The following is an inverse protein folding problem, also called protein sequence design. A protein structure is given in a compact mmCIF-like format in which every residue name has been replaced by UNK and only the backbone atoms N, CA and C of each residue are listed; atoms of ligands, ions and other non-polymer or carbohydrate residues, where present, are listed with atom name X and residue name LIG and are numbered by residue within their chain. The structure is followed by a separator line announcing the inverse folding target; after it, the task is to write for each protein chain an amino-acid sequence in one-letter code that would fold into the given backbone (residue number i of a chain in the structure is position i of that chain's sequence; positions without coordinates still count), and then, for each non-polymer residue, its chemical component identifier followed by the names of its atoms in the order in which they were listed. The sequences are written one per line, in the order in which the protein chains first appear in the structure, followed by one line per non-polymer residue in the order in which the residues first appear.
data_IF_459729462368
#
_entry.id   IF_459729462368
#
_cell.length_a   1.000
_cell.length_b   1.000
_cell.length_c   1.000
_cell.angle_alpha   90.00
_cell.angle_beta   90.00
_cell.angle_gamma   90.00
#
_symmetry.space_group_name_H-M   'P 1'
#
loop_
_entity.id
_entity.type
_entity.pdbx_description
1 polymer ?
#
# COMPACT_ATOMS: atom_id res chain seq x y z
N UNK A 1 23.99 -40.64 -24.18
CA UNK A 1 23.08 -39.73 -23.47
C UNK A 1 23.50 -38.43 -23.03
N UNK A 2 23.38 -37.62 -24.18
CA UNK A 2 23.71 -36.14 -24.64
C UNK A 2 22.95 -34.80 -25.57
N UNK A 3 21.93 -35.52 -25.74
CA UNK A 3 21.48 -34.97 -26.96
C UNK A 3 20.27 -34.05 -26.66
N UNK A 4 19.57 -34.25 -25.46
CA UNK A 4 18.80 -33.62 -24.73
C UNK A 4 18.43 -32.88 -24.01
N UNK A 5 19.89 -32.03 -23.46
CA UNK A 5 20.30 -31.11 -22.78
C UNK A 5 20.85 -29.35 -23.26
N UNK A 6 21.34 -29.77 -24.81
CA UNK A 6 21.52 -28.77 -25.53
C UNK A 6 19.85 -28.37 -26.41
N UNK A 7 18.94 -29.23 -26.55
CA UNK A 7 17.71 -28.87 -26.65
C UNK A 7 17.01 -27.96 -26.35
N UNK A 8 16.79 -28.51 -24.76
CA UNK A 8 15.92 -27.42 -23.94
C UNK A 8 16.98 -26.24 -23.33
N UNK A 9 18.34 -25.97 -23.75
CA UNK A 9 19.30 -24.97 -23.70
C UNK A 9 19.10 -23.93 -24.68
N UNK A 10 18.93 -24.10 -26.20
CA UNK A 10 18.60 -23.48 -27.01
C UNK A 10 16.85 -22.87 -27.06
N UNK A 11 16.01 -23.82 -26.64
CA UNK A 11 14.68 -23.36 -26.52
C UNK A 11 14.50 -22.32 -25.67
N UNK A 12 14.97 -22.75 -24.20
CA UNK A 12 15.53 -21.27 -23.39
C UNK A 12 15.52 -20.42 -23.51
N UNK A 13 16.78 -20.50 -24.63
CA UNK A 13 17.83 -18.80 -25.13
C UNK A 13 16.66 -18.55 -25.91
N UNK A 14 15.70 -19.23 -26.83
CA UNK A 14 14.78 -18.82 -27.27
C UNK A 14 13.55 -17.85 -27.35
N UNK A 15 13.32 -18.60 -25.92
CA UNK A 15 12.22 -18.03 -25.12
C UNK A 15 12.32 -16.34 -24.61
N UNK A 16 13.84 -16.71 -24.06
CA UNK A 16 14.36 -15.32 -23.07
C UNK A 16 13.88 -14.22 -24.30
N UNK A 17 15.23 -14.91 -25.26
CA UNK A 17 15.02 -13.46 -26.33
C UNK A 17 13.49 -13.09 -26.76
N UNK A 18 12.82 -13.66 -26.84
CA UNK A 18 11.21 -13.20 -27.05
C UNK A 18 10.43 -12.35 -25.76
N UNK A 19 11.07 -12.86 -24.61
CA UNK A 19 10.65 -11.92 -23.55
C UNK A 19 11.12 -10.54 -23.95
N UNK A 20 12.70 -10.75 -23.92
CA UNK A 20 13.43 -9.65 -23.96
C UNK A 20 12.61 -8.06 -25.28
N UNK A 21 12.50 -8.75 -26.26
CA UNK A 21 11.97 -8.14 -27.32
C UNK A 21 10.80 -7.51 -26.99
N UNK A 22 9.99 -8.48 -26.04
CA UNK A 22 8.44 -7.88 -25.52
C UNK A 22 8.73 -6.98 -24.23
N UNK A 23 9.83 -7.02 -23.53
CA UNK A 23 10.24 -6.01 -22.31
C UNK A 23 10.56 -4.53 -23.56
N UNK A 24 11.09 -4.37 -24.32
CA UNK A 24 11.89 -3.48 -25.05
C UNK A 24 10.26 -2.92 -26.03
N UNK A 25 9.44 -3.04 -26.23
CA UNK A 25 7.66 -2.77 -26.98
C UNK A 25 6.99 -2.56 -25.21
N UNK A 26 6.91 -3.26 -24.32
CA UNK A 26 6.45 -2.89 -22.79
C UNK A 26 7.41 -1.32 -22.32
N UNK A 27 8.64 -1.23 -21.99
CA UNK A 27 8.98 -0.07 -22.04
C UNK A 27 8.88 0.78 -23.17
N UNK A 28 8.56 0.84 -24.19
CA UNK A 28 8.40 1.81 -25.30
C UNK A 28 7.19 2.47 -24.80
N UNK A 29 5.73 1.53 -24.44
CA UNK A 29 4.53 1.57 -24.16
C UNK A 29 4.38 2.35 -22.81
N UNK A 30 5.07 2.29 -21.89
CA UNK A 30 5.63 2.88 -21.04
C UNK A 30 6.02 4.48 -21.04
N UNK A 31 6.97 4.01 -21.77
CA UNK A 31 7.62 6.12 -22.10
C UNK A 31 6.67 6.73 -22.66
N UNK A 32 5.86 6.19 -23.35
CA UNK A 32 4.62 6.42 -24.76
C UNK A 32 3.63 7.40 -23.59
N UNK A 33 3.14 6.72 -22.80
CA UNK A 33 2.16 6.34 -21.56
C UNK A 33 2.71 7.42 -20.50
N UNK A 34 4.23 7.74 -20.21
CA UNK A 34 4.82 8.50 -19.32
C UNK A 34 4.68 10.42 -19.76
N UNK A 35 5.04 9.94 -21.33
CA UNK A 35 5.08 11.41 -21.92
C UNK A 35 3.45 11.81 -22.09
N UNK A 36 2.20 11.15 -22.30
CA UNK A 36 1.40 11.84 -22.21
C UNK A 36 0.75 12.20 -20.40
N UNK A 37 1.45 11.25 -19.97
CA UNK A 37 1.01 11.55 -18.49
C UNK A 37 1.62 13.16 -18.10
N UNK A 38 2.68 13.44 -18.49
CA UNK A 38 3.30 14.57 -18.10
C UNK A 38 2.94 15.96 -18.92
N UNK A 39 2.05 15.33 -20.63
CA UNK A 39 1.61 16.32 -20.72
C UNK A 39 0.06 16.45 -20.45
N UNK A 40 -0.45 15.64 -19.64
CA UNK A 40 -1.92 15.66 -18.77
C UNK A 40 -1.71 16.83 -17.62
N UNK A 41 -0.34 16.44 -16.95
CA UNK A 41 0.27 17.41 -15.51
C UNK A 41 0.49 18.66 -15.73
N UNK A 42 1.03 19.36 -17.30
CA UNK A 42 1.24 20.42 -17.70
C UNK A 42 -0.26 21.03 -18.12
N UNK A 43 -1.19 20.12 -19.08
CA UNK A 43 -2.61 20.78 -18.96
C UNK A 43 -3.55 21.51 -17.77
N UNK A 44 -2.57 20.78 -16.70
CA UNK A 44 -3.92 20.95 -15.29
C UNK A 44 -2.88 21.63 -14.61
N UNK A 45 -1.39 22.79 -14.36
CA UNK A 45 -0.76 23.09 -14.00
C UNK A 45 -1.53 24.38 -12.97
N UNK A 46 -2.40 24.67 -13.78
CA UNK A 46 -3.28 26.48 -13.02
C UNK A 46 -4.47 25.76 -12.78
N UNK A 47 -5.20 24.30 -13.01
CA UNK A 47 -6.38 23.74 -12.11
C UNK A 47 -6.08 23.45 -11.06
N UNK A 48 -7.27 23.98 -10.41
CA UNK A 48 -7.14 23.69 -9.03
C UNK A 48 -7.47 21.85 -8.75
N UNK A 49 -7.84 20.95 -9.69
CA UNK A 49 -8.04 19.54 -9.66
C UNK A 49 -7.10 18.90 -9.06
N UNK A 50 -7.22 18.20 -7.90
CA UNK A 50 -6.18 17.09 -7.83
C UNK A 50 -6.04 16.32 -8.60
N UNK A 51 -4.35 15.45 -8.81
CA UNK A 51 -4.45 14.54 -9.63
C UNK A 51 -4.86 13.15 -9.06
N UNK A 52 -4.81 13.03 -8.28
CA UNK A 52 -5.52 11.51 -7.80
C UNK A 52 -7.10 11.77 -8.17
N UNK A 53 -7.62 10.32 -8.87
CA UNK A 53 -8.52 10.37 -9.46
C UNK A 53 -9.06 8.79 -8.82
N UNK A 54 -9.83 8.64 -7.89
CA UNK A 54 -9.75 7.22 -7.61
C UNK A 54 -11.00 6.37 -8.57
N UNK A 55 -12.17 6.97 -9.12
CA UNK A 55 -13.45 6.24 -9.83
C UNK A 55 -12.72 6.69 -11.13
N UNK A 56 -11.72 7.50 -11.62
CA UNK A 56 -10.80 7.24 -13.28
C UNK A 56 -10.02 5.86 -13.04
N UNK A 57 -9.60 5.92 -12.29
CA UNK A 57 -8.41 4.90 -12.21
C UNK A 57 -9.22 3.35 -12.01
N UNK A 58 -10.09 3.44 -11.41
CA UNK A 58 -11.25 2.16 -11.15
C UNK A 58 -11.96 1.78 -12.31
N UNK A 59 -12.03 2.88 -13.44
CA UNK A 59 -12.86 2.45 -14.76
C UNK A 59 -12.01 1.93 -15.30
N UNK A 60 -10.45 2.89 -15.39
CA UNK A 60 -9.05 1.76 -16.21
C UNK A 60 -8.97 0.65 -16.10
N UNK A 61 -9.12 -0.16 -14.79
CA UNK A 61 -9.16 -1.18 -14.28
C UNK A 61 -9.46 -1.69 -14.42
N UNK A 62 -11.15 -1.82 -14.48
CA UNK A 62 -12.13 -2.42 -14.48
C UNK A 62 -12.15 -2.72 -16.37
N UNK A 63 -11.92 -1.58 -17.32
CA UNK A 63 -11.73 -2.03 -18.67
C UNK A 63 -10.58 -3.03 -18.87
N UNK A 64 -9.69 -3.39 -18.26
CA UNK A 64 -8.66 -4.08 -18.52
C UNK A 64 -8.48 -5.17 -18.09
N UNK A 65 -9.34 -5.36 -16.81
CA UNK A 65 -10.07 -6.78 -15.87
C UNK A 65 -11.05 -7.05 -17.30
N UNK A 66 -11.77 -6.51 -17.31
CA UNK A 66 -12.51 -6.80 -18.36
C UNK A 66 -12.05 -7.74 -20.27
N UNK A 67 -11.05 -7.31 -20.43
CA UNK A 67 -10.31 -7.51 -21.51
C UNK A 67 -9.42 -8.30 -21.22
N UNK A 68 -9.16 -9.01 -20.01
CA UNK A 68 -7.65 -9.73 -19.78
C UNK A 68 -8.59 -11.09 -19.94
N UNK A 69 -8.03 -11.69 -21.15
CA UNK A 69 -8.11 -13.00 -21.45
C UNK A 69 -7.05 -14.03 -20.98
N UNK A 70 -6.30 -13.19 -19.94
CA UNK A 70 -5.08 -14.41 -19.54
C UNK A 70 -4.30 -14.55 -20.63
N UNK A 71 -2.99 -15.33 -19.84
CA UNK A 71 -2.91 -15.93 -19.03
C UNK A 71 -2.78 -15.36 -17.60
N UNK A 72 -2.18 -13.30 -17.40
CA UNK A 72 -2.21 -13.12 -16.55
C UNK A 72 -3.76 -13.17 -15.41
N UNK A 73 -3.25 -13.28 -14.07
CA UNK A 73 -4.42 -13.31 -13.26
C UNK A 73 -4.84 -11.85 -13.25
N UNK A 74 -6.16 -11.72 -12.50
CA UNK A 74 -6.59 -10.60 -12.20
C UNK A 74 -5.73 -9.99 -11.09
N UNK A 75 -5.45 -10.25 -10.17
CA UNK A 75 -4.23 -10.29 -8.82
C UNK A 75 -3.23 -9.19 -9.16
N UNK A 76 -2.57 -10.05 -10.30
CA UNK A 76 -1.24 -9.67 -10.68
C UNK A 76 -1.78 -8.72 -11.92
N UNK A 77 -3.12 -8.52 -12.60
CA UNK A 77 -3.03 -6.96 -13.34
C UNK A 77 -3.13 -6.32 -12.44
N UNK A 78 -3.99 -5.92 -11.42
CA UNK A 78 -4.59 -5.12 -10.32
C UNK A 78 -2.96 -4.24 -9.94
N UNK A 79 -2.13 -5.34 -9.21
CA UNK A 79 -0.90 -5.05 -8.93
C UNK A 79 0.16 -3.75 -9.81
N UNK A 80 -0.03 -4.66 -11.03
CA UNK A 80 0.76 -3.64 -12.32
C UNK A 80 0.76 -2.51 -12.15
N UNK A 81 -1.15 -2.59 -13.22
CA UNK A 81 -1.64 -1.47 -13.30
C UNK A 81 -1.33 -0.32 -12.12
N UNK A 82 -1.67 -0.84 -10.85
CA UNK A 82 -1.20 0.29 -9.80
C UNK A 82 -0.19 1.19 -9.46
N UNK A 83 0.97 0.37 -10.23
CA UNK A 83 2.45 0.96 -10.22
C UNK A 83 2.67 1.86 -11.34
N UNK A 84 1.90 1.44 -12.19
CA UNK A 84 1.86 2.10 -13.57
C UNK A 84 1.11 3.16 -13.31
N UNK A 85 0.01 3.49 -12.52
CA UNK A 85 -0.83 4.74 -12.21
C UNK A 85 -0.02 5.68 -11.00
N UNK A 86 0.32 4.70 -9.65
CA UNK A 86 1.49 5.65 -9.29
C UNK A 86 2.57 6.52 -9.69
N UNK A 87 3.17 5.64 -10.84
CA UNK A 87 4.09 6.71 -11.22
C UNK A 87 3.55 7.65 -12.43
N UNK A 88 2.85 7.36 -13.26
CA UNK A 88 1.95 8.59 -14.00
C UNK A 88 1.28 9.44 -12.95
N UNK A 89 1.00 9.72 -12.03
CA UNK A 89 0.62 10.49 -11.08
C UNK A 89 1.41 11.60 -10.23
N UNK A 90 2.36 10.47 -10.22
CA UNK A 90 3.95 11.19 -9.60
C UNK A 90 4.37 12.39 -11.01
N UNK A 91 4.69 11.92 -12.50
CA UNK A 91 4.33 12.48 -13.45
C UNK A 91 4.18 13.72 -13.35
N UNK A 92 2.68 13.41 -13.28
CA UNK A 92 1.78 14.75 -13.11
C UNK A 92 2.47 15.57 -12.01
N UNK A 93 2.33 15.37 -10.52
CA UNK A 93 2.71 16.45 -9.44
C UNK A 93 3.28 15.23 -8.47
N UNK A 94 3.97 15.88 -7.28
CA UNK A 94 4.18 15.18 -6.30
C UNK A 94 2.73 14.99 -5.36
N UNK A 95 2.75 13.69 -4.92
CA UNK A 95 1.36 13.09 -4.77
C UNK A 95 1.80 13.21 -3.10
N UNK A 96 1.83 13.92 -1.59
CA UNK A 96 1.81 13.66 -0.55
C UNK A 96 0.72 13.27 0.09
N UNK A 97 1.09 12.36 1.00
CA UNK A 97 0.00 11.35 1.27
C UNK A 97 0.29 11.46 2.94
N UNK A 98 -0.38 11.67 3.95
CA UNK A 98 0.02 12.11 5.01
C UNK A 98 -0.78 10.15 5.66
N UNK A 99 -0.56 9.89 6.96
CA UNK A 99 -1.23 9.23 7.67
C UNK A 99 -0.58 8.45 9.13
N UNK A 100 -1.56 8.00 9.74
CA UNK A 100 -1.28 7.59 11.54
C UNK A 100 0.28 6.96 11.31
N UNK A 101 1.41 7.24 11.65
CA UNK A 101 2.55 6.61 12.08
C UNK A 101 2.30 6.22 13.47
N UNK A 102 3.76 5.35 13.38
CA UNK A 102 5.19 5.72 12.65
C UNK A 102 5.11 4.54 10.98
N UNK A 103 5.97 4.52 10.33
CA UNK A 103 6.35 3.97 9.52
C UNK A 103 6.12 2.31 9.89
N UNK A 104 5.41 1.93 9.05
CA UNK A 104 5.01 0.01 9.27
C UNK A 104 3.74 -0.05 10.08
N UNK A 105 2.98 0.90 10.39
CA UNK A 105 1.51 0.66 10.96
C UNK A 105 0.93 0.19 9.66
N UNK A 106 -0.56 -0.37 10.12
CA UNK A 106 -1.80 -0.88 9.11
C UNK A 106 -1.99 0.68 7.80
N UNK A 107 -2.37 1.77 8.31
CA UNK A 107 -2.39 2.91 7.77
C UNK A 107 -0.99 3.29 6.89
N UNK A 108 0.40 2.84 7.16
CA UNK A 108 1.53 2.70 6.35
C UNK A 108 1.21 1.85 4.97
N UNK A 109 1.05 1.02 5.58
CA UNK A 109 0.59 0.04 4.43
C UNK A 109 -0.53 -0.18 3.52
N UNK A 110 -1.78 -0.12 3.74
CA UNK A 110 -3.19 0.67 3.19
C UNK A 110 -2.60 2.00 2.59
N UNK A 111 -1.78 3.06 3.05
CA UNK A 111 -1.33 3.62 1.86
C UNK A 111 -0.50 3.42 0.36
N UNK A 112 0.35 2.64 1.03
CA UNK A 112 0.89 1.99 -0.04
C UNK A 112 0.47 1.29 -0.46
N UNK A 113 -0.49 0.42 -0.50
CA UNK A 113 -1.25 -0.38 -1.01
C UNK A 113 -2.06 -0.25 -1.94
N UNK A 114 -2.57 1.47 -1.95
CA UNK A 114 -3.59 1.82 -2.25
C UNK A 114 -2.74 3.05 -3.37
N UNK A 115 -2.04 3.63 -2.67
CA UNK A 115 -1.27 4.39 -3.59
C UNK A 115 0.23 4.39 -4.64
N UNK A 116 0.22 2.70 -4.46
CA UNK A 116 1.75 2.46 -4.94
C UNK A 116 2.93 3.12 -4.72
N UNK A 117 4.29 2.66 -4.89
CA UNK A 117 4.88 3.19 -4.45
C UNK A 117 5.96 4.58 -5.03
N UNK A 118 5.12 4.94 -5.89
CA UNK A 118 5.46 6.16 -6.01
C UNK A 118 5.47 7.42 -5.55
N UNK A 119 4.33 7.44 -4.39
CA UNK A 119 3.49 8.31 -3.34
C UNK A 119 4.68 8.46 -2.67
N UNK A 120 4.50 10.12 -1.73
CA UNK A 120 5.04 10.46 -0.88
C UNK A 120 4.43 9.80 0.39
N UNK A 121 4.57 9.15 0.93
CA UNK A 121 4.37 8.70 2.70
C UNK A 121 4.73 9.51 3.51
N UNK A 122 4.07 10.29 4.48
CA UNK A 122 4.68 11.21 5.76
C UNK A 122 3.56 11.02 7.09
N UNK A 123 4.50 10.21 8.19
CA UNK A 123 3.52 9.75 8.88
C UNK A 123 3.60 11.19 10.04
N UNK A 124 2.38 10.97 10.99
CA UNK A 124 1.97 12.02 11.93
C UNK A 124 1.50 11.48 12.82
N UNK A 125 1.74 12.07 14.42
CA UNK A 125 1.77 11.55 15.58
C UNK A 125 0.08 11.62 15.52
N UNK A 126 -0.97 12.33 15.57
CA UNK A 126 -2.17 11.72 15.54
C UNK A 126 -3.27 12.48 14.61
N UNK A 127 -4.12 11.76 14.61
CA UNK A 127 -5.27 12.07 13.30
C UNK A 127 -5.53 13.61 13.41
N UNK A 128 -5.53 14.68 14.17
CA UNK A 128 -6.45 15.97 13.90
C UNK A 128 -5.26 16.46 13.18
N UNK A 129 -3.67 16.27 13.19
CA UNK A 129 -2.30 16.58 12.60
C UNK A 129 -2.75 15.79 10.82
N UNK A 130 -2.86 14.77 10.71
CA UNK A 130 -3.79 14.40 9.36
C UNK A 130 -4.51 15.45 8.44
N UNK A 131 -5.76 16.21 9.77
CA UNK A 131 -6.91 16.36 8.93
C UNK A 131 -6.48 18.11 9.03
N UNK A 132 -5.19 18.21 9.40
CA UNK A 132 -5.04 19.76 9.42
C UNK A 132 -4.28 20.05 8.10
N UNK A 133 -3.24 19.17 8.05
CA UNK A 133 -2.23 18.69 6.89
C UNK A 133 -2.93 19.09 5.61
N UNK A 134 -4.12 18.01 5.75
CA UNK A 134 -4.81 17.98 4.37
C UNK A 134 -5.72 19.18 4.65
N UNK A 135 -6.11 20.01 5.31
CA UNK A 135 -7.33 20.80 5.39
C UNK A 135 -6.30 22.47 4.82
N UNK A 136 -5.13 22.22 5.92
CA UNK A 136 -4.24 23.81 4.72
C UNK A 136 -3.80 23.31 3.46
N UNK A 137 -3.47 22.35 2.98
CA UNK A 137 -3.39 21.85 2.12
C UNK A 137 -1.40 21.75 1.89
N UNK A 138 -1.28 21.41 2.99
CA UNK A 138 0.38 20.36 2.96
C UNK A 138 -0.35 19.27 2.52
N UNK A 139 -0.82 18.59 2.88
CA UNK A 139 -0.55 17.29 2.08
C UNK A 139 -1.89 17.40 1.02
N UNK A 140 -1.85 16.20 -0.16
CA UNK A 140 -3.19 15.80 -1.07
C UNK A 140 -4.19 15.43 -0.26
N UNK A 141 -3.74 14.56 0.23
CA UNK A 141 -4.54 13.22 1.06
C UNK A 141 -4.14 12.33 2.30
N UNK A 142 -5.04 12.13 3.11
CA UNK A 142 -5.14 11.25 4.39
C UNK A 142 -5.43 10.12 4.50
N UNK A 143 -4.69 9.10 4.93
CA UNK A 143 -5.18 7.59 5.09
C UNK A 143 -5.26 7.32 6.67
N UNK A 144 -6.88 7.13 6.93
CA UNK A 144 -7.33 7.39 8.08
C UNK A 144 -8.21 5.62 8.19
N UNK A 145 -8.13 5.47 9.12
CA UNK A 145 -9.10 3.90 9.54
C UNK A 145 -10.78 4.78 9.90
N UNK A 146 -11.39 4.57 9.26
CA UNK A 146 -12.89 4.83 9.69
C UNK A 146 -13.24 4.14 10.75
N UNK A 147 -13.94 2.84 10.24
CA UNK A 147 -13.87 1.53 10.71
C UNK A 147 -13.22 0.04 11.05
N UNK A 148 -12.88 -0.27 12.22
CA UNK A 148 -12.83 -1.37 12.63
C UNK A 148 -13.51 -2.92 12.73
N UNK A 149 -13.20 -3.88 12.05
CA UNK A 149 -14.22 -4.78 12.39
C UNK A 149 -14.51 -5.61 13.78
N UNK A 150 -13.26 -5.07 14.45
CA UNK A 150 -13.67 -5.82 15.75
C UNK A 150 -14.09 -4.87 17.02
N UNK A 151 -13.61 -3.68 16.64
CA UNK A 151 -14.10 -2.21 17.59
C UNK A 151 -15.12 -1.05 17.12
N UNK A 152 -15.42 -1.79 15.91
CA UNK A 152 -16.20 -0.24 15.51
C UNK A 152 -15.62 0.67 14.65
N UNK A 153 -16.54 1.81 14.44
CA UNK A 153 -16.09 3.09 14.15
C UNK A 153 -15.06 3.68 14.98
N UNK A 154 -14.26 4.57 14.12
CA UNK A 154 -13.39 5.27 15.04
C UNK A 154 -13.58 6.42 15.38
N UNK A 155 -14.51 6.48 16.62
CA UNK A 155 -15.42 7.76 16.83
C UNK A 155 -13.86 9.38 16.77
N UNK A 156 -12.69 9.52 17.29
CA UNK A 156 -12.35 10.50 17.05
C UNK A 156 -12.07 10.82 15.53
N UNK A 157 -12.15 10.14 14.69
CA UNK A 157 -11.53 10.02 13.40
C UNK A 157 -13.23 11.00 12.82
N UNK A 158 -14.26 10.02 13.13
CA UNK A 158 -15.59 10.72 12.67
C UNK A 158 -16.08 12.46 13.65
N UNK A 159 -15.33 12.64 14.60
CA UNK A 159 -15.55 14.02 15.59
C UNK A 159 -14.41 14.87 14.58
N UNK A 160 -13.52 14.69 14.07
CA UNK A 160 -12.28 15.43 13.14
C UNK A 160 -13.34 16.04 11.65
N UNK A 161 -14.02 15.01 11.15
CA UNK A 161 -14.77 15.64 9.63
C UNK A 161 -15.61 16.33 10.40
N UNK A 162 -16.40 16.52 11.50
CA UNK A 162 -16.99 17.86 11.71
C UNK A 162 -16.15 19.06 12.02
N UNK A 163 -14.92 18.65 12.38
CA UNK A 163 -13.95 19.78 12.92
C UNK A 163 -13.75 20.75 11.46
N UNK A 164 -12.93 19.97 10.74
CA UNK A 164 -12.07 20.09 9.23
C UNK A 164 -12.82 20.17 8.14
N UNK A 165 -12.79 21.00 7.21
CA UNK A 165 -13.29 20.97 5.77
C UNK A 165 -12.99 20.03 4.80
N UNK A 166 -12.74 18.62 5.30
CA UNK A 166 -11.91 17.75 4.13
C UNK A 166 -13.46 16.58 3.93
N UNK A 167 -12.91 15.90 2.48
CA UNK A 167 -13.94 14.91 2.06
C UNK A 167 -13.24 13.77 1.59
N UNK A 168 -13.97 12.74 1.81
CA UNK A 168 -13.36 11.16 1.89
C UNK A 168 -13.96 10.99 0.51
N UNK A 169 -12.53 10.98 -0.45
CA UNK A 169 -12.30 10.13 -1.68
C UNK A 169 -12.44 9.38 -2.00
N UNK A 170 -11.95 8.01 -1.76
CA UNK A 170 -12.23 6.60 -1.89
C UNK A 170 -11.51 6.11 -0.35
N UNK A 171 -12.47 4.96 -0.31
CA UNK A 171 -12.41 3.60 0.45
C UNK A 171 -11.72 2.80 0.03
N UNK A 172 -10.79 2.13 1.08
CA UNK A 172 -10.16 0.79 1.09
C UNK A 172 -9.91 -0.24 1.88
N UNK A 173 -10.23 -1.78 1.96
CA UNK A 173 -10.66 -2.51 2.97
C UNK A 173 -9.06 -3.31 3.36
N UNK A 174 -8.57 -2.82 4.40
CA UNK A 174 -7.66 -3.65 4.47
C UNK A 174 -7.42 -4.40 5.69
N UNK A 175 -7.08 -6.07 5.32
CA UNK A 175 -7.17 -6.79 5.56
C UNK A 175 -6.25 -7.41 7.01
N UNK A 176 -6.22 -6.81 8.54
CA UNK A 176 -5.38 -7.11 9.56
C UNK A 176 -4.75 -8.52 9.84
N UNK A 177 -3.83 -8.73 9.25
CA UNK A 177 -2.54 -10.01 9.60
C UNK A 177 -1.83 -9.69 10.63
N UNK A 178 -2.15 -10.64 11.94
CA UNK A 178 -0.71 -10.37 12.92
C UNK A 178 0.16 -11.30 12.65
N UNK A 179 1.66 -11.15 12.84
CA UNK A 179 2.50 -12.33 13.32
C UNK A 179 3.56 -11.34 13.98
N UNK A 180 3.66 -12.59 14.74
CA UNK A 180 4.44 -13.09 15.73
C UNK A 180 6.39 -12.78 14.94
N UNK A 181 6.87 -11.69 15.48
CA UNK A 181 8.47 -11.41 14.81
C UNK A 181 9.55 -10.96 16.12
N UNK A 182 10.66 -11.51 16.20
CA UNK A 182 11.55 -11.55 16.90
C UNK A 182 13.17 -12.05 16.51
N UNK A 183 13.75 -11.05 17.44
CA UNK A 183 15.39 -11.58 16.59
C UNK A 183 15.65 -13.31 17.95
N UNK A 184 14.92 -13.88 18.66
CA UNK A 184 15.56 -15.04 19.13
C UNK A 184 15.47 -16.14 17.98
N UNK A 185 16.33 -17.05 18.02
CA UNK A 185 16.21 -17.67 17.04
C UNK A 185 15.56 -19.11 17.70
N UNK A 186 15.06 -19.47 18.62
CA UNK A 186 13.78 -20.19 19.21
C UNK A 186 12.80 -19.90 20.08
N UNK A 187 11.56 -19.96 20.28
CA UNK A 187 10.08 -19.93 20.93
C UNK A 187 11.08 -19.89 22.72
N UNK A 188 11.71 -20.86 22.88
CA UNK A 188 11.92 -20.99 24.08
C UNK A 188 12.85 -19.74 24.75
N UNK A 189 13.23 -19.04 24.05
CA UNK A 189 14.36 -17.67 24.46
C UNK A 189 13.59 -16.55 24.38
N UNK A 190 12.30 -16.52 23.98
CA UNK A 190 11.68 -15.22 24.12
C UNK A 190 10.80 -15.30 25.53
N UNK A 191 10.87 -14.08 25.97
CA UNK A 191 10.59 -13.78 27.34
C UNK A 191 9.47 -12.79 27.82
N UNK A 192 9.61 -11.71 26.84
CA UNK A 192 8.73 -9.89 26.52
C UNK A 192 7.99 -10.68 25.16
N UNK A 193 6.95 -10.15 24.70
CA UNK A 193 6.29 -9.63 23.55
C UNK A 193 5.88 -8.71 23.28
N UNK A 194 6.11 -7.82 22.83
CA UNK A 194 5.95 -6.34 22.66
C UNK A 194 4.65 -6.04 21.24
N UNK A 195 3.72 -5.55 22.03
CA UNK A 195 2.87 -4.84 20.76
C UNK A 195 2.10 -3.83 21.61
N UNK A 196 1.60 -3.27 20.67
CA UNK A 196 0.01 -2.34 20.87
C UNK A 196 -1.00 -3.03 21.46
N UNK A 197 -1.97 -2.39 22.83
CA UNK A 197 -2.74 -2.79 23.74
C UNK A 197 -4.10 -4.07 22.80
N UNK A 198 -4.43 -3.29 21.54
CA UNK A 198 -5.42 -3.98 20.72
C UNK A 198 -4.95 -5.16 19.57
N UNK A 199 -3.80 -5.31 19.22
CA UNK A 199 -3.44 -6.71 18.69
C UNK A 199 -3.02 -7.62 19.87
N UNK A 200 -2.20 -7.13 21.28
CA UNK A 200 -2.42 -8.16 22.18
C UNK A 200 -3.36 -8.87 22.97
N UNK A 201 -4.87 -7.97 22.66
CA UNK A 201 -5.81 -8.58 23.27
C UNK A 201 -6.17 -9.40 21.86
N UNK A 202 -6.15 -9.03 20.57
CA UNK A 202 -6.64 -9.62 19.61
C UNK A 202 -6.54 -10.86 19.65
N UNK A 203 -4.98 -11.16 19.98
CA UNK A 203 -3.93 -12.69 19.46
C UNK A 203 -4.00 -13.29 21.49
N UNK A 204 -4.68 -12.42 22.10
CA UNK A 204 -4.56 -13.53 23.26
C UNK A 204 -4.96 -14.76 23.22
N UNK A 205 -5.97 -15.45 22.63
CA UNK A 205 -6.23 -16.87 22.67
C UNK A 205 -4.84 -17.59 22.27
N UNK A 206 -4.18 -17.14 21.06
CA UNK A 206 -3.20 -17.70 20.30
C UNK A 206 -1.65 -17.44 21.36
N UNK A 207 -1.53 -16.71 21.53
CA UNK A 207 -0.76 -16.30 22.52
C UNK A 207 -0.51 -16.93 23.83
N UNK A 208 -2.16 -17.33 24.39
CA UNK A 208 -2.25 -18.20 25.60
C UNK A 208 -1.60 -19.35 25.25
N UNK A 209 -1.78 -19.79 24.41
CA UNK A 209 -1.67 -21.44 23.75
C UNK A 209 -0.43 -21.74 23.34
N UNK A 210 0.64 -21.09 22.52
CA UNK A 210 1.60 -21.05 22.15
C UNK A 210 2.97 -20.22 22.51
N UNK A 211 2.73 -19.45 23.83
CA UNK A 211 3.71 -18.24 24.55
C UNK A 211 2.80 -18.45 25.90
N UNK A 212 2.98 -19.49 26.59
CA UNK A 212 2.87 -19.44 28.30
C UNK A 212 3.76 -18.86 28.90
N UNK A 213 3.11 -18.08 29.84
CA UNK A 213 4.11 -17.45 30.61
C UNK A 213 4.96 -16.52 30.59
N UNK A 214 4.68 -15.72 28.79
CA UNK A 214 5.52 -15.02 28.46
C UNK A 214 4.87 -13.71 28.95
N UNK A 215 5.74 -12.37 29.51
CA UNK A 215 5.35 -10.88 29.72
C UNK A 215 4.99 -10.54 28.52
N UNK A 216 3.82 -9.60 28.44
CA UNK A 216 3.16 -8.86 27.60
C UNK A 216 3.78 -7.25 28.16
N UNK A 217 4.16 -7.09 26.99
CA UNK A 217 4.44 -5.41 27.06
C UNK A 217 3.70 -4.39 26.41
N UNK A 218 2.57 -3.43 27.00
CA UNK A 218 2.07 -2.65 25.93
C UNK A 218 3.02 -1.36 25.31
N UNK A 219 3.15 -1.36 23.84
CA UNK A 219 3.72 -0.09 23.40
C UNK A 219 2.82 0.44 22.72
N UNK A 220 3.18 2.13 21.98
CA UNK A 220 2.51 2.59 21.67
C UNK A 220 2.16 3.32 20.63
N UNK A 221 2.60 1.77 19.53
CA UNK A 221 2.55 0.77 17.87
C UNK A 221 3.02 -0.54 17.98
N UNK A 222 2.02 -0.83 17.30
CA UNK A 222 2.56 -2.33 16.98
C UNK A 222 4.01 -2.07 15.63
N UNK A 223 4.35 -0.91 15.21
CA UNK A 223 5.09 -0.89 14.47
C UNK A 223 6.18 -0.10 15.08
N UNK A 224 6.28 0.33 16.60
CA UNK A 224 6.88 0.75 16.88
C UNK A 224 7.87 -0.28 18.37
N UNK A 225 6.88 -1.48 18.52
CA UNK A 225 7.29 -2.62 19.67
C UNK A 225 8.27 -3.35 18.59
N UNK A 226 8.18 -2.92 16.98
CA UNK A 226 8.71 -3.91 16.40
C UNK A 226 10.47 -3.70 15.93
N UNK A 227 10.26 -2.69 16.39
CA UNK A 227 11.87 -1.87 16.10
C UNK A 227 12.60 -2.08 17.52
N UNK A 228 12.06 -2.93 18.38
CA UNK A 228 13.15 -3.23 19.83
C UNK A 228 13.56 -4.57 19.61
#
# INVERSE_FOLDING_TARGET
MGGGKNGLELDLLQLRKNIDSLDDQILDLLNQRAAISVAVGRTKADSVETVFKPFREKEVLDRLIAHNAGPLPENHLRAIYREIMSSSRRLQRPERVVYLGPEGTFSYFAGLEYMGRSAELSPRATFEDIFRAVSDGEAELGVIPLENSLQGTVGQVVDLFMLFPVFIHAELFSRITHCLMGKAGTVAEVREIHSHPQPLDQCAHWLKNNMPGRVLVPEGSTAAAAAV
#
